data_IF_488642797724
#
_entry.id   IF_488642797724
#
_cell.length_a   1.000
_cell.length_b   1.000
_cell.length_c   1.000
_cell.angle_alpha   90.00
_cell.angle_beta   90.00
_cell.angle_gamma   90.00
#
_symmetry.space_group_name_H-M   'P 1'
#
loop_
_entity.id
_entity.type
_entity.pdbx_description
1 polymer ?
#
# COMPACT_ATOMS: atom_id res chain seq x y z
N UNK A 1 23.98 53.59 -12.98
CA UNK A 1 24.39 52.22 -12.72
C UNK A 1 23.47 51.42 -12.22
N UNK A 2 22.97 50.84 -13.28
CA UNK A 2 21.78 49.70 -13.23
C UNK A 2 22.36 48.30 -13.93
N UNK A 3 22.99 48.05 -14.52
CA UNK A 3 24.37 46.76 -14.53
C UNK A 3 24.77 45.75 -13.57
N UNK A 4 24.64 46.06 -12.48
CA UNK A 4 25.32 44.86 -11.61
C UNK A 4 24.10 44.33 -10.42
N UNK A 5 22.79 44.66 -11.03
CA UNK A 5 21.79 43.80 -10.46
C UNK A 5 21.44 42.57 -11.37
N UNK A 6 21.42 42.37 -12.61
CA UNK A 6 21.19 41.79 -13.26
C UNK A 6 21.96 40.34 -13.12
N UNK A 7 23.37 40.75 -13.06
CA UNK A 7 24.42 39.51 -13.38
C UNK A 7 24.40 38.56 -12.02
N UNK A 8 24.07 39.11 -11.01
CA UNK A 8 23.34 38.78 -9.43
C UNK A 8 22.44 37.49 -9.67
N UNK A 9 21.22 38.20 -10.33
CA UNK A 9 20.01 37.55 -10.67
C UNK A 9 20.38 35.89 -11.81
N UNK A 10 21.80 36.55 -12.51
CA UNK A 10 21.81 35.39 -13.54
C UNK A 10 22.47 33.96 -12.77
N UNK A 11 23.76 34.79 -11.65
CA UNK A 11 24.37 33.86 -11.24
C UNK A 11 23.39 33.19 -10.32
N UNK A 12 22.41 33.79 -9.51
CA UNK A 12 21.80 32.75 -8.76
C UNK A 12 20.84 32.05 -9.58
N UNK A 13 20.23 32.09 -10.51
CA UNK A 13 19.59 31.23 -11.45
C UNK A 13 20.59 29.84 -11.88
N UNK A 14 21.86 30.57 -11.86
CA UNK A 14 23.00 29.36 -12.65
C UNK A 14 22.89 28.92 -11.89
N UNK A 15 23.51 29.14 -9.92
CA UNK A 15 23.59 28.85 -9.50
C UNK A 15 22.85 27.13 -9.05
N UNK A 16 21.41 27.99 -8.68
CA UNK A 16 20.39 27.05 -8.53
C UNK A 16 19.79 26.17 -9.27
N UNK A 17 20.05 26.18 -10.62
CA UNK A 17 20.20 25.28 -11.78
C UNK A 17 21.51 24.30 -11.93
N UNK A 18 22.56 24.46 -11.24
CA UNK A 18 23.71 23.41 -10.97
C UNK A 18 23.23 23.07 -9.79
N UNK A 19 22.76 23.27 -8.53
CA UNK A 19 22.35 22.73 -7.72
C UNK A 19 21.29 21.52 -7.76
N UNK A 20 20.49 21.91 -8.66
CA UNK A 20 19.42 20.73 -9.19
C UNK A 20 19.98 19.99 -10.13
N UNK A 21 21.19 20.27 -11.05
CA UNK A 21 21.76 18.96 -11.72
C UNK A 21 22.89 18.12 -10.91
N UNK A 22 23.20 18.36 -9.86
CA UNK A 22 23.87 18.00 -8.62
C UNK A 22 23.31 17.07 -7.83
N UNK A 23 21.91 17.09 -7.68
CA UNK A 23 20.68 17.05 -7.36
C UNK A 23 20.44 15.46 -7.69
N UNK A 24 20.20 15.72 -8.99
CA UNK A 24 19.58 15.21 -9.71
C UNK A 24 20.23 13.92 -10.59
N UNK A 25 21.74 13.66 -9.62
CA UNK A 25 22.71 12.99 -10.48
C UNK A 25 22.80 11.83 -9.28
N UNK A 26 22.36 12.00 -7.84
CA UNK A 26 22.45 11.44 -6.83
C UNK A 26 21.15 10.54 -6.51
N UNK A 27 20.37 10.53 -7.06
CA UNK A 27 19.15 9.52 -6.91
C UNK A 27 18.38 8.82 -8.15
N UNK A 28 18.37 7.88 -7.77
CA UNK A 28 17.21 6.81 -8.90
C UNK A 28 16.35 8.18 -9.48
N UNK A 29 16.31 8.07 -10.75
CA UNK A 29 15.13 9.37 -11.40
C UNK A 29 13.85 8.43 -11.39
N UNK A 30 13.48 8.63 -10.33
CA UNK A 30 12.10 8.02 -10.00
C UNK A 30 11.20 9.48 -10.40
N UNK A 31 11.25 10.47 -10.67
CA UNK A 31 11.00 12.10 -11.16
C UNK A 31 10.07 11.71 -12.03
N UNK A 32 10.55 11.52 -13.02
CA UNK A 32 9.94 10.95 -14.51
C UNK A 32 9.16 9.69 -14.57
N UNK A 33 9.33 8.83 -14.11
CA UNK A 33 8.52 7.87 -14.25
C UNK A 33 6.79 7.12 -13.81
N UNK A 34 6.48 6.62 -14.89
CA UNK A 34 5.06 5.92 -14.76
C UNK A 34 5.22 4.85 -14.15
N UNK A 35 4.35 4.25 -12.98
CA UNK A 35 4.02 3.23 -12.38
C UNK A 35 2.71 3.00 -13.02
N UNK A 36 2.67 1.48 -13.25
CA UNK A 36 1.51 0.94 -13.12
C UNK A 36 0.78 -0.49 -12.29
N UNK A 37 -0.08 -0.13 -11.89
CA UNK A 37 -0.38 -0.88 -10.83
C UNK A 37 -1.46 -2.21 -11.30
N UNK A 38 -1.06 -3.54 -11.39
CA UNK A 38 -1.24 -4.70 -11.44
C UNK A 38 -2.25 -5.32 -10.50
N UNK A 39 -3.57 -5.70 -10.81
CA UNK A 39 -3.72 -6.79 -9.14
C UNK A 39 -4.10 -8.13 -10.22
N UNK A 40 -2.84 -8.73 -9.81
CA UNK A 40 -2.09 -9.79 -10.62
C UNK A 40 -4.01 -11.25 -10.62
N UNK A 41 -4.59 -10.77 -10.12
CA UNK A 41 -5.67 -12.07 -10.02
C UNK A 41 -6.90 -11.88 -11.27
N UNK A 42 -6.88 -10.66 -11.84
CA UNK A 42 -7.83 -9.95 -12.30
C UNK A 42 -7.63 -9.48 -13.60
N UNK A 43 -6.21 -9.25 -13.80
CA UNK A 43 -5.38 -8.73 -14.82
C UNK A 43 -5.83 -9.27 -16.35
N UNK A 44 -4.78 -10.58 -16.62
CA UNK A 44 -5.25 -11.42 -17.70
C UNK A 44 -4.54 -12.92 -17.21
N UNK A 45 -5.95 -13.93 -17.48
CA UNK A 45 -5.74 -15.00 -17.46
C UNK A 45 -4.70 -16.00 -19.26
N UNK A 46 -3.88 -16.10 -19.06
CA UNK A 46 -3.10 -16.90 -19.97
C UNK A 46 -3.86 -18.32 -20.31
N UNK A 47 -4.09 -18.83 -18.77
CA UNK A 47 -4.06 -20.54 -19.31
C UNK A 47 -6.20 -20.57 -19.48
N UNK A 48 -6.44 -19.93 -19.04
CA UNK A 48 -8.46 -20.22 -19.24
C UNK A 48 -9.11 -20.48 -18.40
N UNK A 49 -8.27 -20.83 -17.35
CA UNK A 49 -8.95 -20.97 -15.30
C UNK A 49 -9.58 -20.21 -15.31
N UNK A 50 -9.82 -18.66 -15.13
CA UNK A 50 -10.51 -17.52 -14.81
C UNK A 50 -9.88 -16.69 -13.89
N UNK A 51 -8.42 -16.72 -13.90
CA UNK A 51 -7.68 -16.15 -12.69
C UNK A 51 -6.53 -15.93 -13.78
N UNK A 52 -5.91 -14.50 -13.17
CA UNK A 52 -5.06 -13.66 -14.04
C UNK A 52 -3.75 -14.56 -13.61
N UNK A 53 -2.67 -14.50 -14.09
CA UNK A 53 -1.18 -15.20 -14.07
C UNK A 53 0.16 -14.12 -14.74
N UNK A 54 0.88 -14.72 -14.33
CA UNK A 54 2.26 -13.67 -14.47
C UNK A 54 2.78 -14.12 -16.09
N UNK A 55 2.23 -15.12 -17.01
CA UNK A 55 2.53 -14.79 -17.80
C UNK A 55 1.25 -13.98 -18.79
N UNK A 56 0.74 -14.03 -18.39
CA UNK A 56 -0.75 -12.92 -18.50
C UNK A 56 0.01 -11.27 -18.78
N UNK A 57 0.40 -11.04 -17.54
CA UNK A 57 1.32 -9.87 -17.48
C UNK A 57 2.30 -9.63 -18.59
N UNK A 58 3.22 -10.72 -18.92
CA UNK A 58 3.75 -11.30 -20.26
C UNK A 58 3.65 -10.54 -21.30
N UNK A 59 2.52 -11.27 -21.59
CA UNK A 59 1.68 -10.71 -23.19
C UNK A 59 1.16 -9.69 -22.98
N UNK A 60 1.34 -8.88 -21.62
CA UNK A 60 0.70 -7.48 -22.18
C UNK A 60 1.95 -6.43 -21.73
N UNK A 61 2.92 -6.85 -21.88
CA UNK A 61 4.12 -5.74 -21.62
C UNK A 61 4.05 -5.03 -23.10
N UNK A 62 4.04 -4.91 -24.25
CA UNK A 62 3.92 -4.03 -25.29
C UNK A 62 2.44 -3.25 -25.46
N UNK A 63 1.38 -3.16 -24.89
CA UNK A 63 0.63 -2.38 -24.25
C UNK A 63 1.03 -1.91 -23.38
N UNK A 64 1.47 -1.88 -22.21
CA UNK A 64 2.02 -1.25 -21.11
C UNK A 64 3.53 -0.41 -21.85
N UNK A 65 4.15 -1.11 -22.34
CA UNK A 65 5.35 -0.08 -23.02
C UNK A 65 4.84 1.37 -23.61
N UNK A 66 3.58 0.64 -24.76
CA UNK A 66 2.80 1.77 -25.53
C UNK A 66 1.90 2.42 -24.26
N UNK A 67 1.45 2.34 -23.71
CA UNK A 67 0.78 3.49 -22.57
C UNK A 67 2.07 3.93 -21.72
N UNK A 68 2.99 4.33 -21.94
CA UNK A 68 4.52 4.79 -21.46
C UNK A 68 5.02 4.41 -19.80
N UNK A 69 4.27 3.06 -19.34
CA UNK A 69 5.00 2.73 -18.75
C UNK A 69 6.11 2.23 -18.04
N UNK A 70 7.17 2.89 -16.97
CA UNK A 70 8.56 2.17 -16.50
C UNK A 70 8.32 1.11 -15.51
N UNK A 71 7.60 1.23 -14.25
CA UNK A 71 7.54 0.09 -13.63
C UNK A 71 6.18 -0.62 -13.17
N UNK A 72 6.26 -1.93 -13.28
CA UNK A 72 4.94 -2.58 -12.85
C UNK A 72 4.74 -2.98 -11.47
N UNK A 73 4.58 -2.56 -10.97
CA UNK A 73 3.95 -3.23 -8.83
C UNK A 73 2.51 -4.04 -9.55
N UNK A 74 2.92 -5.13 -9.17
CA UNK A 74 2.10 -6.36 -8.88
C UNK A 74 2.02 -6.44 -7.67
N UNK A 75 0.72 -6.77 -7.27
CA UNK A 75 -0.07 -6.82 -5.67
C UNK A 75 0.72 -8.31 -5.56
N UNK A 76 0.71 -8.67 -4.40
CA UNK A 76 1.81 -10.02 -3.50
C UNK A 76 0.79 -10.68 -4.55
N UNK A 77 1.97 -11.55 -4.94
CA UNK A 77 1.76 -13.54 -5.57
C UNK A 77 2.49 -14.48 -5.33
N UNK A 78 3.08 -14.26 -3.72
CA UNK A 78 3.53 -14.86 -2.99
C UNK A 78 2.56 -16.23 -2.55
N UNK A 79 3.06 -17.50 -2.10
CA UNK A 79 2.42 -18.15 -1.68
C UNK A 79 1.51 -17.37 -0.24
N UNK A 80 -0.05 -17.90 -0.54
CA UNK A 80 -0.59 -17.29 0.37
C UNK A 80 -1.95 -18.41 0.05
N UNK A 81 -2.52 -18.59 1.47
CA UNK A 81 -4.39 -18.99 1.81
C UNK A 81 -5.31 -18.70 1.17
N UNK A 82 -4.78 -17.00 0.38
CA UNK A 82 -5.61 -15.97 -0.46
C UNK A 82 -7.15 -15.65 0.74
N UNK A 83 -7.40 -15.19 2.19
CA UNK A 83 -7.50 -14.86 2.85
C UNK A 83 -7.85 -13.41 2.58
N UNK A 84 -7.32 -12.51 2.24
CA UNK A 84 -6.77 -11.59 2.19
C UNK A 84 -6.37 -11.46 0.60
N UNK A 85 -6.63 -11.80 -0.33
CA UNK A 85 -6.11 -11.89 -1.71
C UNK A 85 -4.89 -11.92 -1.57
N UNK A 86 -4.11 -12.63 -0.98
CA UNK A 86 -2.32 -12.91 -1.02
C UNK A 86 -1.84 -11.56 0.26
N UNK A 87 -2.34 -10.70 0.58
CA UNK A 87 -1.84 -9.98 1.58
C UNK A 87 -1.91 -10.96 3.14
N UNK A 88 -1.99 -11.73 2.77
CA UNK A 88 -1.74 -13.41 4.37
C UNK A 88 -0.79 -13.85 3.84
N UNK A 89 0.34 -13.30 3.56
CA UNK A 89 1.53 -13.79 2.99
C UNK A 89 2.36 -15.14 3.84
N UNK A 90 2.29 -16.19 2.91
CA UNK A 90 2.42 -17.80 4.10
C UNK A 90 4.44 -17.86 3.89
N UNK A 91 4.75 -17.62 2.77
CA UNK A 91 6.21 -17.49 1.69
C UNK A 91 6.23 -16.70 1.39
N UNK A 92 7.32 -15.36 1.87
CA UNK A 92 7.72 -14.52 0.59
C UNK A 92 8.89 -15.17 -0.33
N UNK A 93 9.32 -15.96 -0.68
CA UNK A 93 10.28 -16.43 -1.69
C UNK A 93 9.62 -17.56 -3.13
N UNK A 94 8.47 -17.92 -2.29
CA UNK A 94 7.93 -18.58 -3.29
C UNK A 94 6.83 -18.52 -3.73
N UNK A 95 6.38 -18.53 -5.38
CA UNK A 95 5.48 -17.56 -5.78
C UNK A 95 4.25 -18.64 -5.69
N UNK A 96 3.03 -18.10 -5.49
CA UNK A 96 1.76 -18.95 -5.37
C UNK A 96 1.00 -19.88 -6.60
N UNK A 97 1.58 -21.13 -6.81
CA UNK A 97 1.19 -21.97 -8.01
C UNK A 97 -0.01 -21.74 -9.04
N UNK A 98 -1.07 -20.71 -8.08
CA UNK A 98 -1.85 -20.13 -8.95
C UNK A 98 -1.73 -18.84 -9.72
N UNK A 99 -0.69 -18.21 -9.48
CA UNK A 99 -0.33 -17.42 -10.30
C UNK A 99 1.15 -17.70 -11.38
N UNK A 100 1.91 -18.81 -11.28
CA UNK A 100 2.42 -19.03 -12.09
C UNK A 100 3.51 -19.49 -11.58
N UNK A 101 5.03 -19.25 -12.21
CA UNK A 101 6.33 -20.43 -11.58
C UNK A 101 7.10 -18.95 -11.29
N UNK A 102 8.61 -19.74 -10.05
CA UNK A 102 10.11 -18.40 -10.68
C UNK A 102 10.17 -17.99 -12.19
N UNK A 103 10.35 -19.47 -12.83
CA UNK A 103 10.73 -19.54 -14.48
C UNK A 103 9.78 -17.98 -14.97
N UNK A 104 8.23 -18.44 -14.67
CA UNK A 104 7.27 -17.19 -15.43
C UNK A 104 7.73 -15.65 -14.47
N UNK A 105 8.26 -15.74 -13.71
CA UNK A 105 8.72 -14.23 -13.18
C UNK A 105 10.17 -14.17 -13.81
N UNK A 106 11.06 -14.86 -13.62
CA UNK A 106 12.26 -14.65 -14.54
C UNK A 106 12.23 -14.39 -15.89
N UNK A 107 11.44 -15.06 -16.73
CA UNK A 107 10.40 -14.56 -17.96
C UNK A 107 10.28 -12.66 -17.86
N UNK A 108 9.24 -12.60 -17.29
CA UNK A 108 8.52 -11.42 -17.16
C UNK A 108 9.79 -10.08 -17.00
N UNK A 109 10.21 -10.52 -15.74
CA UNK A 109 11.62 -9.59 -15.56
C UNK A 109 12.43 -9.07 -16.78
N UNK A 110 12.76 -10.15 -17.69
CA UNK A 110 13.66 -10.25 -18.57
C UNK A 110 12.81 -9.26 -19.60
N UNK A 111 12.02 -9.77 -19.89
CA UNK A 111 10.89 -9.15 -21.28
C UNK A 111 10.90 -7.90 -20.85
N UNK A 112 10.08 -7.42 -19.23
CA UNK A 112 10.23 -5.86 -19.28
C UNK A 112 11.40 -5.24 -19.45
N UNK A 113 12.77 -6.02 -19.17
CA UNK A 113 13.67 -5.22 -19.10
C UNK A 113 14.20 -4.72 -20.54
N UNK A 114 14.14 -5.60 -21.39
CA UNK A 114 13.96 -5.73 -22.70
C UNK A 114 13.40 -4.30 -23.19
N UNK A 115 12.29 -3.97 -22.88
CA UNK A 115 10.83 -2.84 -22.82
C UNK A 115 11.58 -1.45 -22.43
N UNK A 116 12.19 -1.48 -21.48
CA UNK A 116 12.79 -0.14 -20.33
C UNK A 116 11.81 -0.27 -19.34
N UNK A 117 11.30 -1.37 -19.06
CA UNK A 117 10.77 -1.64 -18.01
C UNK A 117 10.64 -2.57 -16.14
N UNK A 118 10.57 -1.87 -15.19
CA UNK A 118 10.99 -2.37 -14.26
C UNK A 118 10.23 -3.15 -12.98
N UNK A 119 10.20 -4.63 -12.31
CA UNK A 119 9.10 -4.79 -11.74
C UNK A 119 9.48 -4.40 -9.76
N UNK A 120 8.10 -3.54 -9.47
CA UNK A 120 7.72 -3.38 -8.29
C UNK A 120 6.93 -4.62 -7.60
N UNK A 121 7.70 -5.37 -6.08
CA UNK A 121 7.21 -5.81 -5.86
C UNK A 121 6.46 -5.37 -4.65
N UNK A 122 5.48 -6.12 -3.64
CA UNK A 122 4.52 -5.85 -2.86
C UNK A 122 4.38 -6.31 -1.45
N UNK A 123 5.99 -6.09 -0.73
CA UNK A 123 6.36 -6.14 0.73
C UNK A 123 5.78 -6.20 2.00
N UNK A 124 4.92 -6.54 1.90
CA UNK A 124 3.83 -7.08 3.12
C UNK A 124 4.51 -7.64 4.54
N UNK A 125 5.18 -6.53 4.83
CA UNK A 125 6.03 -6.51 6.54
C UNK A 125 5.92 -6.26 7.65
N UNK A 126 3.99 -5.74 7.83
CA UNK A 126 3.47 -5.73 9.13
C UNK A 126 3.37 -6.60 9.94
N UNK A 127 2.44 -7.93 9.05
CA UNK A 127 2.39 -9.44 9.60
C UNK A 127 2.34 -10.43 8.71
N UNK A 128 2.37 -11.44 8.82
CA UNK A 128 1.97 -12.77 8.10
C UNK A 128 0.95 -13.35 7.77
N UNK A 129 0.69 -14.28 7.21
CA UNK A 129 0.13 -15.74 7.11
C UNK A 129 -0.17 -15.88 8.54
N UNK A 130 -0.94 -16.62 9.20
CA UNK A 130 -0.96 -17.39 10.39
C UNK A 130 -0.73 -19.07 9.64
N UNK A 131 -0.86 -18.91 8.73
CA UNK A 131 -0.07 -20.44 8.11
C UNK A 131 1.49 -20.37 7.54
N UNK A 132 2.06 -19.36 7.48
CA UNK A 132 3.81 -18.98 7.63
C UNK A 132 4.49 -19.76 8.64
N UNK A 133 5.30 -20.82 7.89
CA UNK A 133 6.65 -21.45 8.76
C UNK A 133 6.24 -20.87 10.46
N UNK A 134 6.81 -19.58 10.16
CA UNK A 134 7.75 -18.94 11.44
C UNK A 134 6.20 -18.93 13.06
N UNK A 135 5.01 -18.42 12.01
CA UNK A 135 3.49 -18.38 13.27
C UNK A 135 2.96 -19.83 13.39
N UNK A 136 3.18 -21.37 12.29
CA UNK A 136 3.30 -22.53 13.20
C UNK A 136 3.84 -22.97 13.70
N UNK A 137 5.09 -22.75 13.97
CA UNK A 137 7.01 -22.98 14.88
C UNK A 137 5.99 -22.05 16.22
N UNK A 138 5.61 -21.11 15.96
CA UNK A 138 5.25 -20.38 17.21
C UNK A 138 4.20 -21.05 17.90
N UNK A 139 2.81 -21.13 17.03
CA UNK A 139 1.83 -21.84 17.64
C UNK A 139 2.36 -23.70 18.34
N UNK A 140 3.21 -23.98 17.92
CA UNK A 140 3.85 -25.29 18.42
C UNK A 140 5.09 -25.37 19.75
N UNK A 141 5.16 -23.83 20.49
CA UNK A 141 5.87 -23.35 21.69
C UNK A 141 6.68 -23.00 21.35
N UNK A 142 7.61 -23.08 20.14
CA UNK A 142 8.72 -22.37 19.82
C UNK A 142 8.74 -21.04 20.17
N UNK A 143 9.58 -20.77 21.37
CA UNK A 143 9.54 -19.70 22.01
C UNK A 143 10.32 -18.63 21.26
N UNK A 144 11.23 -18.91 20.30
CA UNK A 144 11.94 -17.88 19.02
C UNK A 144 11.02 -17.73 18.30
N UNK A 145 10.09 -18.47 17.89
CA UNK A 145 8.96 -18.10 16.61
C UNK A 145 8.12 -17.07 17.66
N UNK A 146 8.05 -17.77 18.59
CA UNK A 146 6.96 -17.00 19.46
C UNK A 146 7.23 -14.81 19.53
N UNK A 147 8.52 -14.76 20.03
CA UNK A 147 9.01 -13.92 19.47
C UNK A 147 9.50 -12.81 18.08
N UNK A 148 9.12 -13.80 17.65
CA UNK A 148 8.72 -13.06 16.13
C UNK A 148 7.31 -12.23 16.05
N UNK A 149 6.64 -12.55 16.43
CA UNK A 149 5.29 -11.82 16.89
C UNK A 149 4.89 -11.25 18.46
N UNK A 150 3.69 -10.53 17.93
CA UNK A 150 3.43 -9.69 19.05
C UNK A 150 2.40 -10.85 20.31
N UNK A 151 2.65 -11.58 20.97
CA UNK A 151 2.00 -12.06 21.99
C UNK A 151 1.89 -11.81 23.50
N UNK A 152 0.41 -12.07 23.83
CA UNK A 152 0.61 -11.29 25.47
C UNK A 152 -0.14 -12.49 26.09
N UNK A 153 0.28 -13.32 27.60
CA UNK A 153 -0.22 -13.70 27.66
C UNK A 153 -1.28 -13.80 28.35
N UNK A 154 -2.38 -14.66 28.68
CA UNK A 154 -3.69 -13.94 29.04
C UNK A 154 -4.32 -15.19 29.60
N UNK A 155 -5.72 -15.04 29.53
CA UNK A 155 -6.95 -15.63 29.88
C UNK A 155 -8.13 -15.31 28.66
N UNK A 156 -8.83 -16.08 28.34
CA UNK A 156 -9.68 -15.92 27.59
C UNK A 156 -10.60 -15.04 27.84
N UNK A 157 -11.43 -14.66 28.89
CA UNK A 157 -12.25 -13.34 29.53
C UNK A 157 -11.50 -12.64 29.44
N UNK A 158 -10.25 -12.28 29.50
CA UNK A 158 -9.90 -10.89 29.47
C UNK A 158 -9.07 -10.70 28.36
N UNK A 159 -8.87 -9.98 27.25
CA UNK A 159 -8.45 -9.59 25.84
C UNK A 159 -7.63 -8.15 26.83
N UNK A 160 -6.16 -8.23 25.73
CA UNK A 160 -5.13 -7.21 26.29
C UNK A 160 -5.28 -6.11 26.35
N UNK A 161 -6.26 -5.64 25.02
CA UNK A 161 -6.63 -4.19 25.07
C UNK A 161 -7.60 -3.75 24.05
N UNK A 162 -8.39 -2.92 24.05
CA UNK A 162 -10.08 -2.83 23.32
C UNK A 162 -9.48 -2.06 22.00
N UNK A 163 -8.10 -2.72 21.25
CA UNK A 163 -7.93 -2.06 19.70
C UNK A 163 -8.71 -2.97 18.77
N UNK A 164 -9.34 -2.54 17.99
CA UNK A 164 -10.14 -2.96 16.80
C UNK A 164 -9.23 -3.23 15.56
N UNK A 165 -9.62 -3.68 15.40
CA UNK A 165 -9.15 -4.37 13.82
C UNK A 165 -9.53 -3.74 12.48
N UNK A 166 -8.49 -3.28 11.42
CA UNK A 166 -9.29 -2.37 10.22
C UNK A 166 -10.25 -3.27 9.55
N UNK A 167 -10.08 -4.50 9.48
CA UNK A 167 -11.57 -5.19 8.84
C UNK A 167 -12.68 -5.61 10.05
N UNK A 168 -12.39 -4.45 11.25
CA UNK A 168 -13.47 -4.95 12.20
C UNK A 168 -13.01 -5.98 13.17
N UNK A 169 -14.21 -5.80 14.33
CA UNK A 169 -13.72 -6.54 15.84
C UNK A 169 -12.64 -6.44 16.66
N UNK A 170 -12.16 -7.37 17.17
CA UNK A 170 -11.00 -7.18 17.98
C UNK A 170 -10.03 -7.15 17.47
N UNK A 171 -8.85 -6.84 18.00
CA UNK A 171 -7.48 -6.89 17.32
C UNK A 171 -6.46 -7.76 17.69
N UNK A 172 -7.17 -8.72 18.86
CA UNK A 172 -6.67 -9.63 19.05
C UNK A 172 -7.46 -11.43 18.93
N UNK A 173 -6.81 -12.22 19.09
CA UNK A 173 -7.30 -13.46 19.03
C UNK A 173 -6.45 -14.86 19.96
N UNK A 174 -7.09 -15.56 20.91
CA UNK A 174 -6.60 -16.12 21.51
C UNK A 174 -6.67 -17.62 21.29
N UNK A 175 -5.14 -17.90 21.89
CA UNK A 175 -4.70 -19.50 20.91
C UNK A 175 -4.83 -19.85 22.79
N UNK A 176 -5.77 -21.12 23.15
CA UNK A 176 -6.25 -21.86 23.98
C UNK A 176 -5.04 -22.86 24.96
N UNK A 177 -3.88 -23.46 24.12
CA UNK A 177 -3.32 -24.60 24.70
C UNK A 177 -1.92 -23.48 24.68
N UNK A 178 -1.68 -22.31 24.18
CA UNK A 178 -0.28 -21.56 24.74
C UNK A 178 -1.00 -20.50 25.84
N UNK A 179 -2.14 -20.16 26.29
CA UNK A 179 -2.52 -19.25 26.81
C UNK A 179 -2.14 -18.32 26.81
N UNK A 180 -1.96 -17.72 25.14
CA UNK A 180 -1.51 -16.42 25.14
C UNK A 180 -2.78 -15.37 24.13
N UNK A 181 -2.23 -14.73 23.63
CA UNK A 181 -2.94 -13.82 22.69
C UNK A 181 -2.23 -13.04 21.62
N UNK A 182 -2.77 -13.19 20.19
CA UNK A 182 -1.87 -12.79 19.33
C UNK A 182 -2.42 -11.52 18.78
N UNK A 183 -1.69 -10.39 18.14
CA UNK A 183 -2.11 -9.09 17.92
C UNK A 183 -2.30 -9.49 16.35
N UNK A 184 -3.44 -9.06 15.49
CA UNK A 184 -3.70 -8.60 14.26
C UNK A 184 -4.29 -7.53 13.87
N UNK A 185 -3.51 -7.15 13.70
CA UNK A 185 -4.51 -4.88 13.14
C UNK A 185 -5.44 -5.16 11.88
N UNK A 186 -5.20 -6.67 11.15
CA UNK A 186 -6.17 -6.81 9.82
C UNK A 186 -6.58 -8.09 9.90
N UNK A 187 -7.04 -9.03 9.60
CA UNK A 187 -8.06 -10.22 9.70
C UNK A 187 -7.27 -11.30 10.66
N UNK A 188 -7.94 -12.32 11.07
CA UNK A 188 -7.58 -12.96 12.20
C UNK A 188 -6.30 -14.15 11.88
N UNK A 189 -6.24 -14.32 10.52
CA UNK A 189 -5.27 -14.91 9.60
C UNK A 189 -4.06 -13.95 9.53
N UNK A 190 -4.13 -12.76 9.73
CA UNK A 190 -2.85 -11.58 9.71
C UNK A 190 -2.14 -12.09 11.11
N UNK A 191 -1.36 -12.41 11.38
CA UNK A 191 -0.31 -11.64 12.92
C UNK A 191 0.36 -11.15 12.63
N UNK A 192 0.41 -10.16 13.67
CA UNK A 192 1.71 -8.49 13.71
C UNK A 192 2.97 -9.40 13.76
N UNK A 193 3.91 -8.97 13.23
CA UNK A 193 5.65 -9.27 13.40
C UNK A 193 5.82 -8.16 14.45
N UNK A 194 6.64 -8.56 15.24
CA UNK A 194 7.49 -8.09 15.96
C UNK A 194 8.92 -7.50 15.36
N UNK A 195 8.68 -6.35 14.83
CA UNK A 195 10.11 -5.60 15.02
C UNK A 195 10.98 -5.07 15.70
N UNK A 196 10.60 -5.16 16.96
CA UNK A 196 11.89 -4.64 17.94
C UNK A 196 12.71 -5.82 17.96
N UNK A 197 12.50 -7.34 17.53
CA UNK A 197 13.12 -8.52 17.18
C UNK A 197 14.26 -8.17 16.08
N UNK A 198 15.63 -8.30 16.36
CA UNK A 198 16.12 -7.91 15.50
C UNK A 198 16.45 -9.26 14.83
N UNK A 199 15.73 -10.78 14.97
CA UNK A 199 16.13 -11.41 14.05
C UNK A 199 14.79 -11.41 12.80
N UNK A 200 13.60 -10.81 13.20
CA UNK A 200 12.46 -10.67 12.22
C UNK A 200 13.03 -9.57 11.35
N UNK A 201 13.41 -8.63 11.91
CA UNK A 201 14.29 -7.16 11.27
C UNK A 201 15.89 -7.94 9.82
N UNK A 202 16.36 -9.14 10.46
CA UNK A 202 17.11 -9.75 9.61
C UNK A 202 16.61 -10.56 8.48
N UNK A 203 15.43 -11.35 8.96
CA UNK A 203 14.91 -12.22 8.34
C UNK A 203 13.91 -11.40 6.88
N UNK A 204 13.55 -10.32 6.98
CA UNK A 204 13.24 -9.29 6.41
C UNK A 204 14.18 -8.96 5.27
N UNK A 205 15.07 -8.16 5.83
CA UNK A 205 16.26 -8.24 5.13
C UNK A 205 16.69 -8.66 4.22
N UNK A 206 16.51 -10.14 4.44
CA UNK A 206 17.21 -11.40 3.42
C UNK A 206 15.95 -11.72 2.39
N UNK A 207 14.76 -11.14 2.56
CA UNK A 207 13.67 -11.23 1.61
C UNK A 207 14.10 -10.35 0.93
N UNK A 208 14.23 -9.05 0.96
CA UNK A 208 14.80 -8.24 0.25
C UNK A 208 15.71 -8.34 -0.54
N UNK A 209 16.97 -8.81 -0.24
CA UNK A 209 18.08 -9.28 -0.49
C UNK A 209 17.85 -10.90 -1.88
N UNK A 210 16.80 -11.82 -1.40
CA UNK A 210 16.35 -12.71 -2.34
C UNK A 210 15.53 -11.34 -3.47
N UNK A 211 14.96 -11.01 -3.52
CA UNK A 211 14.65 -10.07 -4.44
C UNK A 211 15.41 -9.47 -5.57
N UNK A 212 15.95 -8.80 -5.02
CA UNK A 212 16.89 -8.17 -5.44
C UNK A 212 18.26 -9.23 -6.41
N UNK A 213 18.20 -9.91 -5.63
CA UNK A 213 18.84 -10.92 -6.48
C UNK A 213 18.36 -11.61 -7.57
N UNK A 214 17.31 -11.59 -8.06
CA UNK A 214 16.18 -12.02 -8.76
C UNK A 214 16.32 -10.81 -10.17
N UNK A 215 16.89 -9.69 -9.48
CA UNK A 215 16.28 -8.38 -10.61
C UNK A 215 15.37 -7.71 -10.72
N UNK A 216 14.76 -7.64 -9.37
CA UNK A 216 13.44 -6.41 -9.27
C UNK A 216 14.07 -4.98 -9.17
N UNK A 217 13.54 -4.28 -9.13
CA UNK A 217 13.80 -3.40 -9.53
C UNK A 217 13.36 -2.08 -8.55
N UNK A 218 12.43 -2.68 -8.03
CA UNK A 218 11.71 -1.62 -6.99
C UNK A 218 10.73 -2.82 -5.97
N UNK A 219 10.55 -1.63 -4.84
CA UNK A 219 9.40 -1.96 -3.62
C UNK A 219 8.16 -1.09 -3.45
N UNK A 220 7.31 -1.63 -2.77
CA UNK A 220 6.58 -1.12 -2.13
C UNK A 220 6.52 -1.27 -0.86
N UNK A 221 5.88 -1.27 0.09
CA UNK A 221 5.82 -1.68 1.20
C UNK A 221 4.64 -1.07 2.16
N UNK A 222 3.53 -2.27 2.25
CA UNK A 222 2.53 -2.55 2.66
C UNK A 222 2.47 -1.63 4.22
N UNK A 223 1.40 -1.06 4.44
CA UNK A 223 0.86 -0.40 5.49
C UNK A 223 2.38 -0.12 6.35
N UNK A 224 3.17 0.64 5.87
CA UNK A 224 4.57 0.67 6.45
C UNK A 224 4.62 1.32 7.92
N UNK A 225 3.80 2.35 7.78
CA UNK A 225 3.99 3.38 9.15
C UNK A 225 3.38 2.46 9.95
N UNK A 226 3.22 1.21 10.21
CA UNK A 226 2.27 0.83 11.30
C UNK A 226 3.59 -0.63 11.90
N UNK A 227 4.69 -0.18 11.29
CA UNK A 227 5.57 -1.80 11.74
C UNK A 227 6.38 -1.51 13.43
N UNK A 228 6.56 -0.18 13.74
CA UNK A 228 6.42 0.22 14.82
C UNK A 228 5.47 -0.05 16.01
N UNK A 229 5.32 -1.05 16.81
CA UNK A 229 4.64 -1.16 18.24
C UNK A 229 4.60 -0.31 19.30
N UNK A 230 4.07 -0.46 20.19
CA UNK A 230 4.31 0.52 21.48
C UNK A 230 4.81 -0.97 22.27
N UNK A 231 6.31 0.04 23.24
CA UNK A 231 6.28 -1.11 24.27
C UNK A 231 5.51 -1.15 25.52
N UNK A 232 4.44 -0.46 25.89
CA UNK A 232 3.55 -1.15 26.62
C UNK A 232 2.17 -0.65 25.87
N UNK A 233 0.71 -2.02 26.02
CA UNK A 233 -0.02 -2.12 25.61
C UNK A 233 -1.46 -1.93 26.20
N UNK A 234 -1.86 -0.31 26.30
CA UNK A 234 -3.32 0.38 27.09
C UNK A 234 -4.66 0.21 26.18
N UNK A 235 -5.21 0.42 26.68
CA UNK A 235 -6.87 0.44 26.42
C UNK A 235 -6.83 1.98 25.51
N UNK A 236 -7.44 2.03 24.34
CA UNK A 236 -7.57 3.66 24.18
C UNK A 236 -9.17 3.69 24.50
N UNK A 237 -8.80 4.71 25.19
CA UNK A 237 -10.49 5.68 25.83
C UNK A 237 -11.18 6.63 24.52
N UNK A 238 -10.21 7.28 23.59
CA UNK A 238 -10.50 7.98 22.70
C UNK A 238 -10.96 7.47 21.45
N UNK A 239 -10.16 6.19 20.97
CA UNK A 239 -10.22 5.58 19.74
C UNK A 239 -10.27 4.15 19.76
N UNK A 240 -9.61 3.89 18.53
CA UNK A 240 -9.97 2.23 18.41
C UNK A 240 -8.20 1.98 18.30
N UNK A 241 -7.34 2.06 18.97
CA UNK A 241 -5.87 1.90 18.91
C UNK A 241 -4.96 2.42 18.49
N UNK A 242 -5.41 2.58 16.69
CA UNK A 242 -4.72 3.43 16.11
C UNK A 242 -3.49 4.21 16.27
N UNK A 243 -3.99 4.98 17.02
CA UNK A 243 -3.03 6.49 17.44
C UNK A 243 -1.89 5.59 18.10
N UNK A 244 -1.26 4.51 18.54
CA UNK A 244 -0.54 3.71 19.34
C UNK A 244 0.71 3.19 18.12
N UNK A 245 0.15 2.69 17.36
CA UNK A 245 0.94 2.00 16.51
C UNK A 245 1.02 2.97 15.04
N UNK A 246 0.50 3.60 14.95
CA UNK A 246 0.62 4.63 13.58
C UNK A 246 2.13 5.25 13.94
N UNK A 247 2.61 5.75 12.70
CA UNK A 247 4.02 5.86 13.01
C UNK A 247 4.85 5.88 14.31
N UNK A 248 4.98 4.64 14.58
CA UNK A 248 5.44 4.33 16.52
C UNK A 248 6.70 5.11 16.27
N UNK A 249 7.22 5.29 17.37
CA UNK A 249 8.28 5.39 18.00
C UNK A 249 9.55 5.19 17.10
N UNK A 250 9.79 4.02 16.87
CA UNK A 250 11.25 3.30 15.93
C UNK A 250 10.76 3.18 14.79
N UNK A 251 9.83 3.49 14.19
CA UNK A 251 9.44 2.82 12.50
C UNK A 251 10.72 3.44 11.40
N UNK A 252 11.29 5.22 12.47
CA UNK A 252 11.86 5.44 11.08
C UNK A 252 13.83 5.15 11.29
N UNK A 253 13.59 4.69 12.32
CA UNK A 253 14.90 3.56 12.64
C UNK A 253 15.02 2.20 12.04
N UNK A 254 14.05 1.99 11.65
CA UNK A 254 13.74 0.23 11.05
C UNK A 254 13.86 0.44 10.02
N UNK A 255 13.56 1.46 9.38
CA UNK A 255 13.59 1.60 7.76
C UNK A 255 14.77 2.17 7.21
N UNK A 256 15.43 3.48 8.15
CA UNK A 256 16.69 3.63 7.91
C UNK A 256 18.02 2.06 7.88
N UNK A 257 17.48 1.32 8.91
CA UNK A 257 18.38 0.34 8.81
C UNK A 257 17.75 -0.70 7.91
N UNK A 258 16.96 -1.00 7.50
CA UNK A 258 16.39 -1.95 6.27
C UNK A 258 17.15 -0.90 5.11
N UNK A 259 17.17 0.06 4.77
CA UNK A 259 17.65 0.69 3.66
C UNK A 259 19.17 0.69 3.63
N UNK A 260 20.04 1.02 4.74
CA UNK A 260 21.21 1.09 4.78
C UNK A 260 21.68 -0.61 4.64
N UNK A 261 21.23 -1.27 4.97
CA UNK A 261 21.55 -3.00 5.24
C UNK A 261 21.48 -3.69 3.78
N UNK A 262 20.36 -3.16 2.88
CA UNK A 262 19.88 -3.72 1.62
C UNK A 262 20.12 -3.10 0.79
N UNK A 263 20.81 -1.82 0.82
CA UNK A 263 20.81 -0.65 -0.65
C UNK A 263 19.53 -0.26 -1.56
N UNK A 264 18.31 0.19 -0.35
CA UNK A 264 17.01 0.19 -0.78
C UNK A 264 17.37 1.46 -1.68
N UNK A 265 18.16 2.64 -1.36
CA UNK A 265 18.39 3.77 -1.99
C UNK A 265 19.12 3.74 -2.58
N UNK A 266 19.48 2.59 -3.71
CA UNK A 266 19.69 2.53 -5.01
C UNK A 266 18.57 1.89 -6.08
N UNK A 267 16.95 1.30 -5.42
CA UNK A 267 16.03 1.07 -6.05
C UNK A 267 14.76 2.28 -5.67
N UNK A 268 13.56 2.14 -6.56
CA UNK A 268 12.39 2.97 -6.12
C UNK A 268 11.52 2.30 -4.99
N UNK A 269 11.21 2.95 -3.97
CA UNK A 269 10.63 2.25 -3.04
C UNK A 269 9.47 3.05 -2.88
N UNK A 270 8.44 2.91 -2.16
CA UNK A 270 7.02 3.58 -1.70
C UNK A 270 7.14 2.73 -0.38
N UNK A 271 6.20 3.54 -0.14
CA UNK A 271 5.68 3.48 1.47
C UNK A 271 3.86 3.75 1.27
N UNK A 272 3.06 2.66 1.95
CA UNK A 272 2.07 2.77 1.94
C UNK A 272 1.62 3.39 3.54
N UNK A 273 1.06 4.86 3.79
CA UNK A 273 1.57 5.24 4.80
C UNK A 273 -0.57 5.43 5.37
N UNK A 274 -0.67 4.63 6.37
CA UNK A 274 -1.90 4.52 6.92
C UNK A 274 -2.32 5.98 8.08
N UNK A 275 -2.94 6.54 8.26
CA UNK A 275 -3.52 7.50 8.89
C UNK A 275 -2.51 8.47 9.42
N UNK A 276 -1.02 8.52 8.68
CA UNK A 276 -0.33 9.61 8.42
C UNK A 276 -0.56 11.20 9.01
N UNK A 277 0.75 11.80 8.95
CA UNK A 277 0.65 13.34 9.10
C UNK A 277 1.49 13.68 7.76
N UNK A 278 1.11 14.97 7.22
CA UNK A 278 2.20 15.32 6.36
C UNK A 278 3.84 16.07 6.57
N UNK A 279 4.07 16.24 7.73
CA UNK A 279 5.02 16.03 8.59
C UNK A 279 5.94 14.71 8.85
N UNK A 280 5.12 13.58 8.67
CA UNK A 280 5.75 12.30 8.67
C UNK A 280 5.97 11.43 7.44
N UNK A 281 5.51 12.00 6.33
CA UNK A 281 5.12 11.83 4.77
C UNK A 281 6.39 12.64 4.18
N UNK A 282 6.36 13.60 4.75
CA UNK A 282 8.09 14.54 4.49
C UNK A 282 9.36 13.43 4.54
N UNK A 283 9.54 13.39 6.06
CA UNK A 283 10.21 12.74 6.80
C UNK A 283 10.27 11.08 6.26
N UNK A 284 9.34 10.59 5.78
CA UNK A 284 9.87 9.08 5.01
C UNK A 284 10.47 9.32 3.61
N UNK A 285 9.80 10.23 2.70
CA UNK A 285 10.32 10.55 1.38
C UNK A 285 11.56 11.88 1.42
N UNK A 286 11.71 12.35 2.20
CA UNK A 286 13.21 13.32 2.03
C UNK A 286 14.57 12.58 2.00
N UNK A 287 15.08 12.52 0.72
CA UNK A 287 16.66 12.01 0.55
C UNK A 287 17.35 11.89 1.44
N UNK A 288 17.01 13.17 1.89
CA UNK A 288 18.54 12.92 3.66
C UNK A 288 18.20 12.19 4.68
N UNK A 289 16.94 11.98 4.73
CA UNK A 289 16.18 10.31 5.35
C UNK A 289 17.00 9.15 5.28
N UNK A 290 16.87 8.75 3.98
CA UNK A 290 17.40 7.59 3.37
C UNK A 290 16.18 6.84 3.81
N UNK A 291 15.12 7.42 3.78
CA UNK A 291 14.39 5.81 4.06
C UNK A 291 13.77 5.06 2.55
N UNK A 292 12.69 5.81 2.38
CA UNK A 292 12.31 5.71 1.22
C UNK A 292 12.09 6.81 -0.08
N UNK A 293 11.53 6.85 -0.94
CA UNK A 293 11.68 7.48 -2.38
C UNK A 293 10.33 8.40 -2.45
N UNK A 294 9.33 7.44 -2.05
CA UNK A 294 7.87 8.68 -2.24
C UNK A 294 7.03 7.85 -1.05
N UNK A 295 6.07 8.30 -0.47
CA UNK A 295 4.90 7.69 -0.22
C UNK A 295 3.80 8.03 -0.54
N UNK A 296 2.58 6.87 -0.52
CA UNK A 296 0.87 7.25 -0.49
C UNK A 296 0.69 7.68 0.73
N UNK A 297 -0.32 8.82 0.08
CA UNK A 297 -1.32 9.08 1.59
C UNK A 297 -2.63 8.92 1.09
N UNK A 298 -3.72 9.04 1.98
CA UNK A 298 -5.10 8.49 1.97
C UNK A 298 -6.09 9.86 1.75
N UNK A 299 -5.47 11.25 2.24
CA UNK A 299 -6.03 12.33 2.80
C UNK A 299 -7.36 12.63 1.52
N UNK A 300 -6.89 12.51 0.28
CA UNK A 300 -7.65 13.43 -0.63
C UNK A 300 -8.89 12.24 -1.27
N UNK A 301 -8.55 10.78 -0.77
CA UNK A 301 -9.70 9.98 -0.87
C UNK A 301 -10.84 9.60 0.34
N UNK A 302 -10.73 10.58 1.16
CA UNK A 302 -11.94 10.81 2.42
C UNK A 302 -12.47 12.05 2.01
N UNK A 303 -12.45 12.69 1.21
CA UNK A 303 -13.47 14.00 0.64
C UNK A 303 -15.11 13.64 1.07
N UNK A 304 -15.48 12.18 0.87
CA UNK A 304 -16.76 12.09 0.77
C UNK A 304 -17.02 10.82 1.74
N UNK A 305 -16.23 11.20 2.87
CA UNK A 305 -16.31 9.92 4.12
C UNK A 305 -16.58 10.97 5.24
N UNK A 306 -18.00 10.58 5.26
CA UNK A 306 -19.02 11.60 6.52
C UNK A 306 -17.98 10.86 8.15
N UNK A 307 -18.08 12.19 8.47
CA UNK A 307 -17.22 12.44 10.06
C UNK A 307 -16.03 11.15 10.20
N UNK A 308 -15.27 11.56 8.87
CA UNK A 308 -14.24 10.44 8.98
C UNK A 308 -14.20 8.92 8.53
N UNK A 309 -15.65 8.10 8.77
CA UNK A 309 -15.71 7.25 8.32
C UNK A 309 -15.68 6.83 7.12
N UNK A 310 -15.26 5.53 6.76
CA UNK A 310 -15.10 4.70 5.08
C UNK A 310 -16.98 4.41 4.83
N UNK A 311 -17.47 3.64 5.29
CA UNK A 311 -19.38 3.32 5.39
C UNK A 311 -20.21 4.34 5.69
N UNK A 312 -19.68 5.54 6.17
CA UNK A 312 -20.69 6.31 5.88
C UNK A 312 -20.38 7.45 4.76
N UNK A 313 -21.42 7.77 3.98
CA UNK A 313 -21.72 8.31 2.83
C UNK A 313 -22.06 9.65 2.63
N UNK A 314 -21.71 10.82 2.65
CA UNK A 314 -21.40 11.95 2.15
C UNK A 314 -21.23 12.23 0.65
N UNK A 315 -21.92 13.04 0.28
CA UNK A 315 -21.55 14.35 -1.10
C UNK A 315 -20.02 14.64 -0.86
N UNK A 316 -19.27 14.61 -2.23
CA UNK A 316 -17.44 15.02 -2.03
C UNK A 316 -17.66 16.15 -2.02
N UNK A 317 -17.01 16.52 -0.89
CA UNK A 317 -16.10 18.35 -0.28
C UNK A 317 -15.50 18.19 -1.34
N UNK A 318 -15.72 18.96 -2.57
CA UNK A 318 -14.56 19.52 -3.51
C UNK A 318 -13.85 20.90 -3.08
N UNK A 319 -14.09 21.04 -2.01
CA UNK A 319 -13.30 22.35 -1.43
C UNK A 319 -12.47 21.76 -0.67
N UNK A 320 -12.51 21.03 0.21
CA UNK A 320 -11.38 20.27 1.12
C UNK A 320 -10.30 19.39 0.00
N UNK A 321 -11.04 18.57 -0.85
CA UNK A 321 -10.56 18.46 -1.98
C UNK A 321 -8.78 19.37 -2.62
N UNK A 322 -9.64 20.84 -2.92
CA UNK A 322 -8.33 21.25 -3.60
C UNK A 322 -7.69 22.10 -2.33
N UNK A 323 -8.68 22.02 -1.38
CA UNK A 323 -7.39 22.61 0.06
C UNK A 323 -6.26 21.21 0.38
N UNK A 324 -6.82 20.30 0.26
CA UNK A 324 -5.65 19.06 0.37
C UNK A 324 -4.62 18.72 -0.81
N UNK A 325 -5.09 18.84 -1.74
CA UNK A 325 -4.23 19.21 -2.69
C UNK A 325 -3.09 19.98 -3.01
N UNK A 326 -3.48 21.57 -2.43
CA UNK A 326 -2.48 22.31 -2.16
C UNK A 326 -1.74 22.48 -0.94
N UNK A 327 -2.07 21.87 0.45
CA UNK A 327 -1.06 21.41 1.41
C UNK A 327 -0.71 19.86 1.15
N UNK A 328 -0.72 19.30 0.80
CA UNK A 328 -0.22 18.36 0.30
C UNK A 328 1.34 18.37 -0.79
N UNK A 329 0.89 18.97 -2.16
CA UNK A 329 1.68 19.62 -3.17
C UNK A 329 2.96 20.83 -2.40
N UNK A 330 2.48 21.64 -1.85
CA UNK A 330 3.16 22.89 -1.15
C UNK A 330 4.00 22.06 0.20
N UNK A 331 3.25 21.19 0.39
CA UNK A 331 3.91 21.08 1.67
C UNK A 331 5.09 19.64 1.88
N UNK A 332 4.86 18.95 0.98
CA UNK A 332 5.38 18.16 0.19
C UNK A 332 7.06 18.98 -0.31
N UNK A 333 6.61 20.07 -1.07
CA UNK A 333 7.62 20.69 -2.36
C UNK A 333 8.74 21.13 -1.14
N UNK A 334 8.45 21.56 0.48
CA UNK A 334 8.81 22.74 1.10
C UNK A 334 9.73 21.78 1.96
N UNK A 335 9.26 21.14 2.53
CA UNK A 335 9.82 19.62 2.99
C UNK A 335 10.24 19.16 2.57
N UNK A 336 10.71 19.07 1.22
CA UNK A 336 11.76 18.21 0.00
C UNK A 336 11.11 16.09 0.48
N UNK A 337 9.60 16.45 0.28
CA UNK A 337 9.25 15.13 0.42
C UNK A 337 8.84 14.69 -1.51
N UNK A 338 8.21 13.92 -1.24
CA UNK A 338 7.83 13.51 -2.51
C UNK A 338 6.24 12.06 -2.85
N UNK A 339 5.42 12.99 -3.06
CA UNK A 339 4.44 11.98 -3.39
C UNK A 339 4.32 10.80 -4.04
N UNK A 340 3.75 9.95 -3.82
CA UNK A 340 3.02 8.77 -5.06
C UNK A 340 1.66 9.46 -5.17
N UNK A 341 1.28 9.48 -6.45
CA UNK A 341 0.25 10.25 -7.09
C UNK A 341 -1.18 9.37 -7.66
N UNK A 342 -2.46 8.81 -7.20
CA UNK A 342 -3.13 7.90 -7.62
C UNK A 342 -4.71 8.18 -7.05
N UNK A 343 -5.12 7.92 -7.89
CA UNK A 343 -7.11 8.11 -8.24
C UNK A 343 -7.20 6.38 -6.85
N UNK A 344 -7.23 5.71 -7.78
CA UNK A 344 -7.27 3.80 -7.87
C UNK A 344 -6.67 3.40 -7.21
N UNK A 345 -6.15 2.18 -6.81
CA UNK A 345 -5.85 1.37 -6.27
C UNK A 345 -6.68 -0.02 -5.73
N UNK A 346 -6.25 -0.89 -5.68
CA UNK A 346 -7.10 -2.37 -5.30
C UNK A 346 -7.73 -2.33 -4.16
N UNK A 347 -7.63 -1.05 -3.55
CA UNK A 347 -8.29 -0.81 -1.96
C UNK A 347 -9.62 0.27 -2.12
N UNK A 348 -9.70 1.29 -3.33
CA UNK A 348 -10.53 2.19 -3.43
C UNK A 348 -11.49 1.38 -4.17
N UNK A 349 -12.57 2.15 -4.59
CA UNK A 349 -13.67 2.35 -5.57
C UNK A 349 -13.55 2.80 -6.83
N UNK A 350 -13.81 2.34 -8.01
CA UNK A 350 -13.36 3.22 -9.58
C UNK A 350 -13.28 4.30 -9.11
N UNK A 351 -12.60 5.40 -9.44
CA UNK A 351 -12.50 6.77 -9.77
C UNK A 351 -13.96 7.82 -10.14
N UNK A 352 -14.24 6.93 -11.37
CA UNK A 352 -15.11 7.26 -12.23
C UNK A 352 -16.75 7.50 -11.60
N UNK A 353 -16.84 5.93 -11.51
CA UNK A 353 -17.64 5.63 -10.24
C UNK A 353 -18.17 6.32 -9.40
N UNK A 354 -16.73 7.21 -8.98
CA UNK A 354 -17.04 7.45 -7.25
C UNK A 354 -16.68 9.06 -7.59
N UNK A 355 -16.46 9.75 -8.14
CA UNK A 355 -16.85 11.18 -8.11
C UNK A 355 -16.10 11.50 -10.16
N UNK A 356 -17.46 11.02 -10.81
CA UNK A 356 -17.24 11.27 -12.40
C UNK A 356 -18.69 10.70 -13.16
N UNK A 357 -18.89 10.99 -14.01
CA UNK A 357 -20.33 10.29 -14.49
C UNK A 357 -19.67 9.12 -15.21
N UNK A 358 -20.59 8.34 -15.50
CA UNK A 358 -20.62 6.78 -15.43
C UNK A 358 -21.37 6.31 -16.83
N UNK A 359 -22.05 7.39 -17.23
CA UNK A 359 -23.07 7.47 -18.42
C UNK A 359 -22.76 8.23 -19.39
N UNK A 360 -23.18 9.96 -19.56
CA UNK A 360 -23.29 10.49 -20.39
C UNK A 360 -21.74 11.29 -20.56
N UNK A 361 -21.10 11.56 -19.21
CA UNK A 361 -19.76 12.32 -19.74
C UNK A 361 -18.66 11.33 -19.12
N UNK A 362 -18.91 9.38 -19.23
CA UNK A 362 -17.74 8.75 -18.97
C UNK A 362 -16.37 9.13 -19.16
N UNK A 363 -16.29 9.59 -20.65
CA UNK A 363 -14.29 9.87 -20.93
C UNK A 363 -14.01 11.09 -20.34
N UNK A 364 -15.40 12.15 -20.39
CA UNK A 364 -14.88 13.33 -20.40
C UNK A 364 -14.09 13.12 -18.34
N UNK A 365 -15.45 12.54 -17.58
CA UNK A 365 -14.74 12.43 -16.08
C UNK A 365 -13.76 11.49 -16.00
N UNK A 366 -13.47 10.57 -16.86
CA UNK A 366 -12.15 9.81 -16.81
C UNK A 366 -10.83 10.81 -17.19
N UNK A 367 -10.43 11.56 -18.04
CA UNK A 367 -9.76 12.58 -18.76
C UNK A 367 -9.40 13.45 -17.62
N UNK A 368 -10.71 13.98 -17.29
CA UNK A 368 -10.51 15.19 -16.34
C UNK A 368 -9.82 14.90 -14.59
N UNK A 369 -10.27 13.56 -14.07
CA UNK A 369 -9.67 12.69 -13.22
C UNK A 369 -8.94 12.87 -13.37
N UNK A 370 -8.14 12.02 -14.47
CA UNK A 370 -6.74 11.74 -14.66
C UNK A 370 -5.63 12.76 -14.60
N UNK A 371 -6.16 13.88 -15.63
CA UNK A 371 -5.52 15.47 -15.48
C UNK A 371 -4.97 15.84 -13.88
N UNK A 372 -6.66 15.49 -13.12
CA UNK A 372 -6.46 16.62 -12.13
C UNK A 372 -5.19 16.09 -10.94
N UNK A 373 -4.88 14.52 -10.92
CA UNK A 373 -4.01 13.86 -9.88
C UNK A 373 -2.32 13.47 -10.66
N UNK A 374 -2.59 13.47 -12.18
CA UNK A 374 -1.35 12.79 -12.70
C UNK A 374 -0.56 13.92 -13.20
N UNK A 375 -1.07 15.24 -13.27
CA UNK A 375 -0.32 16.23 -13.38
C UNK A 375 0.37 17.08 -12.30
N UNK A 376 -0.36 16.61 -11.11
CA UNK A 376 0.57 17.47 -9.96
C UNK A 376 2.47 17.17 -9.68
N UNK A 377 2.72 17.44 -8.91
CA UNK A 377 4.20 17.48 -8.59
C UNK A 377 4.27 16.00 -7.41
N UNK A 378 4.63 14.90 -8.40
CA UNK A 378 5.09 13.24 -7.79
C UNK A 378 4.62 12.43 -8.54
N UNK A 379 4.88 10.94 -8.73
CA UNK A 379 5.48 9.79 -9.49
C UNK A 379 3.88 9.39 -9.42
N UNK A 380 2.77 9.38 -10.60
CA UNK A 380 1.65 8.63 -11.09
C UNK A 380 1.82 7.42 -11.23
N UNK A 381 1.12 6.82 -9.99
CA UNK A 381 0.30 5.54 -10.03
C UNK A 381 -0.67 5.55 -10.66
N UNK A 382 -1.07 4.38 -11.82
CA UNK A 382 -2.38 4.03 -13.02
C UNK A 382 -2.71 2.64 -12.17
N UNK A 383 -3.14 2.26 -11.89
CA UNK A 383 -4.22 1.33 -11.52
C UNK A 383 -5.13 0.95 -12.71
N UNK A 384 -4.46 -0.89 -12.59
CA UNK A 384 -5.21 -1.34 -13.92
C UNK A 384 -6.68 -0.77 -14.18
N UNK A 385 -6.83 -0.93 -15.21
CA UNK A 385 -8.60 -0.42 -16.31
C UNK A 385 -8.24 1.40 -15.81
N UNK A 386 -7.65 1.86 -14.76
CA UNK A 386 -8.07 3.50 -15.00
C UNK A 386 -7.85 3.77 -16.05
N UNK A 387 -6.91 3.29 -17.04
CA UNK A 387 -6.61 4.43 -18.54
C UNK A 387 -8.00 4.25 -19.09
N UNK A 388 -8.72 2.93 -19.14
CA UNK A 388 -9.66 2.64 -20.33
C UNK A 388 -10.97 3.24 -19.30
N UNK A 389 -10.54 4.45 -18.41
CA UNK A 389 -12.10 4.44 -17.01
C UNK A 389 -12.88 3.62 -16.72
N UNK A 390 -12.85 2.44 -16.33
CA UNK A 390 -13.08 1.18 -15.56
C UNK A 390 -14.17 1.96 -14.60
N UNK A 391 -15.22 1.43 -14.46
CA UNK A 391 -16.05 1.25 -13.53
C UNK A 391 -15.91 0.53 -12.12
N UNK A 392 -17.10 0.55 -11.29
CA UNK A 392 -16.97 -0.82 -10.21
C UNK A 392 -18.14 -1.69 -10.49
N UNK A 393 -17.73 -2.85 -10.21
CA UNK A 393 -18.67 -3.90 -10.96
C UNK A 393 -20.23 -3.91 -10.68
N UNK A 394 -20.88 -2.78 -9.80
CA UNK A 394 -21.96 -3.30 -9.51
C UNK A 394 -22.67 -4.21 -8.76
N UNK A 395 -22.38 -5.22 -8.51
CA UNK A 395 -22.36 -6.72 -7.92
C UNK A 395 -23.58 -6.58 -6.87
N UNK A 396 -24.79 -6.83 -7.24
CA UNK A 396 -26.41 -6.73 -6.74
C UNK A 396 -25.90 -7.82 -5.22
N UNK A 397 -25.61 -8.74 -5.24
CA UNK A 397 -25.44 -9.72 -4.17
C UNK A 397 -24.07 -9.89 -3.62
N UNK A 398 -24.34 -10.27 -1.89
CA UNK A 398 -23.11 -10.06 -1.44
C UNK A 398 -22.39 -11.42 -1.81
N UNK A 399 -22.98 -12.30 -2.66
CA UNK A 399 -21.88 -13.47 -2.63
C UNK A 399 -21.03 -13.47 -3.96
N UNK A 400 -21.12 -12.09 -4.28
CA UNK A 400 -20.10 -11.75 -5.52
C UNK A 400 -19.26 -11.00 -4.90
N UNK A 401 -19.06 -10.35 -3.84
CA UNK A 401 -18.00 -10.07 -2.99
C UNK A 401 -17.06 -11.06 -2.30
N UNK A 402 -15.83 -10.70 -2.65
CA UNK A 402 -14.93 -11.47 -2.04
C UNK A 402 -13.58 -10.91 -1.08
N UNK A 403 -13.95 -9.36 -1.01
CA UNK A 403 -13.25 -8.76 -0.29
C UNK A 403 -13.46 -9.15 1.17
N UNK A 404 -12.86 -8.96 2.31
CA UNK A 404 -12.72 -9.04 3.50
C UNK A 404 -13.59 -8.51 4.73
N UNK A 405 -13.03 -7.12 3.93
CA UNK A 405 -13.49 -5.86 4.41
C UNK A 405 -15.01 -5.73 4.44
N UNK A 406 -15.02 -5.56 2.87
CA UNK A 406 -16.91 -5.76 2.53
C UNK A 406 -17.45 -6.65 2.75
N UNK A 407 -17.07 -8.16 3.22
CA UNK A 407 -18.22 -9.17 4.17
C UNK A 407 -18.01 -9.00 5.46
N UNK A 408 -16.81 -8.76 6.29
CA UNK A 408 -17.30 -7.62 7.32
C UNK A 408 -18.00 -6.78 7.83
N UNK A 409 -18.13 -5.71 6.82
CA UNK A 409 -18.67 -4.59 7.02
C UNK A 409 -20.74 -4.80 6.64
N UNK A 410 -20.42 -5.75 5.70
CA UNK A 410 -21.70 -6.08 5.28
C UNK A 410 -22.53 -6.61 6.63
N UNK A 411 -22.04 -7.73 7.54
CA UNK A 411 -22.88 -8.55 8.57
C UNK A 411 -22.74 -6.68 9.88
N UNK A 412 -21.89 -6.18 10.08
CA UNK A 412 -21.91 -5.12 10.86
C UNK A 412 -22.90 -4.07 10.42
N UNK A 413 -23.17 -3.63 9.19
CA UNK A 413 -24.17 -2.67 8.70
C UNK A 413 -25.78 -3.07 9.30
N UNK A 414 -26.00 -4.84 9.16
CA UNK A 414 -27.08 -5.04 9.23
C UNK A 414 -27.04 -5.59 11.22
N UNK A 415 -26.03 -5.80 11.70
CA UNK A 415 -26.08 -5.67 13.30
C UNK A 415 -26.51 -4.26 13.84
N UNK A 416 -26.44 -3.18 13.07
CA UNK A 416 -26.45 -1.79 13.36
C UNK A 416 -27.90 -1.59 13.22
N UNK A 417 -28.86 -2.63 12.29
CA UNK A 417 -30.33 -2.53 11.67
C UNK A 417 -30.58 -1.87 10.68
N UNK A 418 -29.25 -1.98 9.59
CA UNK A 418 -29.32 -1.38 8.47
C UNK A 418 -30.33 -3.16 7.77
N UNK A 419 -31.33 -2.96 6.69
CA UNK A 419 -31.87 -3.57 6.03
C UNK A 419 -30.69 -4.06 4.91
N UNK A 420 -30.37 -5.37 4.34
CA UNK A 420 -30.06 -6.18 3.35
C UNK A 420 -29.85 -4.98 2.00
N UNK A 421 -30.91 -4.00 1.70
CA UNK A 421 -30.78 -3.16 0.27
C UNK A 421 -29.88 -1.90 1.02
N UNK A 422 -29.96 -1.25 1.92
CA UNK A 422 -29.01 -0.39 2.20
C UNK A 422 -27.37 -0.88 2.58
N UNK A 423 -27.89 -1.73 3.00
CA UNK A 423 -26.29 -2.38 3.04
C UNK A 423 -25.70 -2.75 1.96
N UNK A 424 -25.85 -3.54 0.95
CA UNK A 424 -25.78 -2.79 -0.51
C UNK A 424 -25.34 -1.82 -1.05
N UNK A 425 -26.22 -1.13 -0.75
CA UNK A 425 -26.17 0.20 -1.64
C UNK A 425 -24.58 1.16 -1.34
N UNK A 426 -24.54 0.53 0.40
CA UNK A 426 -22.89 1.16 1.01
C UNK A 426 -22.05 0.54 0.44
N UNK A 427 -21.80 -0.95 0.35
CA UNK A 427 -21.11 -1.92 -0.31
C UNK A 427 -20.75 -1.15 -1.99
N UNK A 428 -21.73 -1.34 -2.72
CA UNK A 428 -21.88 -0.65 -3.91
C UNK A 428 -20.86 0.48 -4.18
N UNK A 429 -21.10 1.61 -3.05
CA UNK A 429 -20.25 3.04 -3.55
C UNK A 429 -19.21 2.38 -2.77
N UNK A 430 -18.63 1.95 -1.79
CA UNK A 430 -17.34 1.89 -1.01
C UNK A 430 -16.20 0.97 -1.31
N UNK A 431 -16.40 -0.60 -1.79
CA UNK A 431 -16.25 -1.63 -1.77
C UNK A 431 -14.86 -1.50 -2.99
N UNK A 432 -14.14 -2.12 -3.15
CA UNK A 432 -13.22 -2.29 -3.60
C UNK A 432 -13.27 -3.68 -4.57
N UNK A 433 -14.09 -4.24 -4.60
CA UNK A 433 -13.83 -5.69 -5.17
C UNK A 433 -15.56 -5.65 -6.03
#
# INVERSE_FOLDING_TARGET
>A
MPHLSKEKHLLRNVSILKTRKKWVKTMNNFSDKVIYQIYLRSFKDSNGDGIGDIRGITQQLDYLKELGVDYLWITPFFVSPQNDNGYDVADYRNIDPIFGTMEDLEELIREGKKRGMELMLDMVFNHTSTSHEWFQKALAGDEKYQNYYIFKDGTPDKIPTNWESKFGGPAWEYVPHLKKWYLHLFDVSQADLNWENPEVREELKNVIRFWQKKGIGGFRFDVVNLISKPEHFEDDHIGDGRRFYTDGRHVHEFLKELTADTGLDQYVTVGEMSSTTLDNCIRYSNPQEKELSMCFNFHHLKIDYKDGKKWELMEPDLMRLKELFETWGTGMQEGNGWNALFWCNHDQPRIVSRLGDEDRYWKESAEMLAASVHLMRGTPYIYQGEEIGMTNPHFDDIRQYRDVESLNYYRILLEQGKTSREAMDILQARSRD
#
